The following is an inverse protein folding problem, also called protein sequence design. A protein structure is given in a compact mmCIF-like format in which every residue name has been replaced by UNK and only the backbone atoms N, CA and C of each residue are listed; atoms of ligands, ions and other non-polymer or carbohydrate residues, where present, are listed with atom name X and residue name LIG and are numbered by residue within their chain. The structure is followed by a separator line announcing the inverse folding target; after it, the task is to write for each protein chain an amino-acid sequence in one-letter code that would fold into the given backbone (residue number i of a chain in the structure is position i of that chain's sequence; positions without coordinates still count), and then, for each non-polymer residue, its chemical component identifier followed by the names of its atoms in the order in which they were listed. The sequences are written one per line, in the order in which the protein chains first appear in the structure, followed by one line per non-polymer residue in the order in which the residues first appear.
data_IF_011390296855
#
_entry.id   IF_011390296855
#
_cell.length_a   1.000
_cell.length_b   1.000
_cell.length_c   1.000
_cell.angle_alpha   90.00
_cell.angle_beta   90.00
_cell.angle_gamma   90.00
#
_symmetry.space_group_name_H-M   'P 1'
#
loop_
_entity.id
_entity.type
_entity.pdbx_description
1 polymer ?
#
# COMPACT_ATOMS: atom_id res chain seq x y z
N UNK A 1 -20.67 -13.86 0.11
CA UNK A 1 -19.89 -13.86 -1.19
C UNK A 1 -20.32 -12.25 -1.98
N UNK A 2 -19.02 -11.81 -3.13
CA UNK A 2 -19.14 -10.54 -3.34
C UNK A 2 -19.49 -11.01 -4.76
N UNK A 3 -20.09 -10.35 -5.40
CA UNK A 3 -20.56 -10.43 -7.08
C UNK A 3 -19.24 -9.85 -7.44
N UNK A 4 -19.26 -11.38 -8.60
CA UNK A 4 -18.13 -11.45 -9.59
C UNK A 4 -18.21 -10.39 -10.26
N UNK A 5 -17.17 -9.46 -10.67
CA UNK A 5 -17.27 -9.14 -12.15
C UNK A 5 -16.66 -9.42 -13.35
N UNK A 6 -18.11 -9.12 -13.88
CA UNK A 6 -18.32 -9.55 -15.07
C UNK A 6 -17.14 -9.07 -16.30
N UNK A 7 -16.44 -10.40 -17.35
CA UNK A 7 -15.25 -9.67 -17.91
C UNK A 7 -15.47 -10.76 -19.35
N UNK A 8 -14.81 -9.54 -19.97
CA UNK A 8 -14.85 -10.37 -21.21
C UNK A 8 -13.54 -10.59 -22.60
N UNK A 9 -13.03 -11.39 -22.98
CA UNK A 9 -11.76 -11.18 -23.87
C UNK A 9 -11.69 -9.88 -24.77
N UNK A 10 -10.83 -9.06 -24.66
CA UNK A 10 -10.66 -8.10 -25.33
C UNK A 10 -10.30 -6.80 -24.20
N UNK A 11 -11.13 -7.10 -22.76
CA UNK A 11 -10.88 -6.07 -21.75
C UNK A 11 -9.28 -5.73 -20.59
N UNK A 12 -9.33 -4.79 -20.54
CA UNK A 12 -8.25 -4.76 -18.84
C UNK A 12 -9.17 -4.95 -18.23
N UNK A 13 -8.30 -5.60 -16.61
CA UNK A 13 -8.83 -5.99 -15.44
C UNK A 13 -7.97 -5.39 -14.64
N UNK A 14 -8.39 -4.59 -13.63
CA UNK A 14 -7.49 -4.30 -12.32
C UNK A 14 -7.63 -5.70 -11.17
N UNK A 15 -6.82 -6.22 -11.02
CA UNK A 15 -6.44 -7.36 -10.01
C UNK A 15 -5.69 -6.87 -9.09
N UNK A 16 -6.22 -7.03 -7.57
CA UNK A 16 -5.54 -6.62 -5.98
C UNK A 16 -4.55 -7.96 -5.87
N UNK A 17 -3.54 -7.85 -5.93
CA UNK A 17 -2.66 -8.89 -5.58
C UNK A 17 -1.28 -8.32 -4.42
N UNK A 18 -1.88 -8.31 -3.52
CA UNK A 18 -1.69 -8.47 -2.30
C UNK A 18 -0.49 -9.38 -1.75
N UNK A 19 0.69 -9.09 -2.29
CA UNK A 19 1.49 -9.83 -2.37
C UNK A 19 1.93 -10.95 -1.18
N UNK A 20 2.24 -10.14 0.40
CA UNK A 20 2.02 -10.48 1.24
C UNK A 20 0.82 -10.71 2.49
N UNK A 21 0.05 -10.71 2.08
CA UNK A 21 -1.25 -10.65 3.00
C UNK A 21 -2.14 -12.39 2.27
N UNK A 22 -1.45 -13.09 1.35
CA UNK A 22 -2.42 -14.27 0.63
C UNK A 22 -2.64 -15.40 1.38
N UNK A 23 -2.18 -15.58 2.98
CA UNK A 23 -2.76 -16.77 3.76
C UNK A 23 -3.81 -16.12 4.44
N UNK A 24 -4.45 -14.88 4.68
CA UNK A 24 -5.44 -14.56 5.53
C UNK A 24 -6.24 -13.69 4.84
N UNK A 25 -6.37 -14.28 3.57
CA UNK A 25 -7.87 -13.05 2.99
C UNK A 25 -8.72 -14.75 2.89
N UNK A 26 -9.48 -14.74 4.34
CA UNK A 26 -10.81 -14.89 3.87
C UNK A 26 -10.94 -14.45 2.72
N UNK A 27 -11.98 -15.08 2.02
CA UNK A 27 -12.37 -14.46 0.72
C UNK A 27 -13.21 -13.42 0.27
N UNK A 28 -13.00 -12.72 1.16
CA UNK A 28 -13.81 -11.00 1.60
C UNK A 28 -12.89 -9.53 0.99
N UNK A 29 -12.66 -9.94 -0.48
CA UNK A 29 -12.53 -8.97 -1.66
C UNK A 29 -12.80 -7.19 -0.82
N UNK A 30 -13.70 -7.03 -0.30
CA UNK A 30 -14.48 -5.44 0.49
C UNK A 30 -13.19 -5.33 1.53
N UNK A 31 -13.27 -6.17 2.11
CA UNK A 31 -12.57 -6.24 3.48
C UNK A 31 -11.02 -6.55 3.09
N UNK A 32 -10.62 -6.83 2.21
CA UNK A 32 -9.00 -6.11 2.19
C UNK A 32 -8.86 -4.99 1.47
N UNK A 33 -9.87 -4.37 0.57
CA UNK A 33 -9.74 -2.96 -0.30
C UNK A 33 -9.82 -1.95 1.11
N UNK A 34 -10.99 -2.52 1.98
CA UNK A 34 -10.61 -1.67 3.05
C UNK A 34 -9.53 -0.73 3.88
N UNK A 35 -8.69 -2.18 3.64
CA UNK A 35 -7.13 -2.06 4.25
C UNK A 35 -6.08 -0.49 3.16
N UNK A 36 -6.72 -0.41 2.34
CA UNK A 36 -5.97 0.92 0.97
C UNK A 36 -6.30 1.95 1.78
N UNK A 37 -6.65 2.11 2.83
CA UNK A 37 -6.67 3.21 4.45
C UNK A 37 -5.58 4.09 4.29
N UNK A 38 -4.39 2.77 4.03
CA UNK A 38 -3.46 3.05 4.98
C UNK A 38 -2.06 2.69 3.33
N UNK A 39 -1.04 3.44 3.18
CA UNK A 39 -0.11 3.27 2.29
C UNK A 39 0.56 2.18 1.79
N UNK A 40 0.06 1.08 2.50
CA UNK A 40 0.69 -0.77 2.41
C UNK A 40 -0.46 -1.89 2.41
N UNK A 41 -1.75 -1.68 2.60
CA UNK A 41 -2.31 -2.41 3.10
C UNK A 41 -1.82 -3.77 4.17
N UNK A 42 -1.92 -3.36 5.66
CA UNK A 42 -1.64 -4.66 6.71
C UNK A 42 -0.40 -3.69 7.59
N UNK A 43 -0.22 -4.36 8.50
CA UNK A 43 1.23 -4.03 9.02
C UNK A 43 2.03 -4.00 8.58
N UNK A 44 2.85 -2.17 7.99
CA UNK A 44 4.05 -1.85 7.66
C UNK A 44 4.55 -2.95 6.63
N UNK A 45 3.86 -3.23 5.58
CA UNK A 45 4.30 -4.12 4.67
C UNK A 45 6.24 -3.75 3.90
N UNK A 46 7.06 -3.36 4.59
CA UNK A 46 8.41 -3.47 3.76
C UNK A 46 8.48 -3.06 2.77
N UNK A 47 7.72 -1.51 2.16
CA UNK A 47 7.63 -1.05 1.15
C UNK A 47 7.17 -1.51 -0.14
N UNK A 48 5.64 -1.26 -0.37
CA UNK A 48 5.26 -0.99 -1.35
C UNK A 48 5.26 0.72 -1.87
N UNK A 49 6.28 0.48 -2.61
CA UNK A 49 6.73 1.79 -3.07
C UNK A 49 5.64 2.10 -4.17
N UNK A 50 5.24 0.82 -4.74
CA UNK A 50 4.71 0.96 -6.30
C UNK A 50 3.45 0.90 -5.92
N UNK A 51 2.27 1.10 -6.85
CA UNK A 51 1.31 0.57 -7.22
C UNK A 51 1.48 -0.68 -7.87
N UNK A 52 1.92 -1.16 -8.57
CA UNK A 52 2.07 -2.59 -9.37
C UNK A 52 2.59 -3.60 -8.28
N UNK A 53 2.98 -3.46 -7.15
CA UNK A 53 2.96 -4.23 -5.90
C UNK A 53 1.72 -4.68 -5.18
N UNK A 54 0.90 -3.79 -5.13
CA UNK A 54 -0.23 -4.20 -4.68
C UNK A 54 -1.45 -4.66 -5.96
N UNK A 55 -1.40 -4.13 -6.65
CA UNK A 55 -2.31 -4.23 -8.00
C UNK A 55 -1.33 -4.61 -9.46
N UNK A 56 -2.85 -5.77 -10.56
CA UNK A 56 -1.83 -5.93 -11.51
C UNK A 56 -2.94 -5.02 -12.31
N UNK A 57 -2.38 -4.46 -13.27
CA UNK A 57 -3.23 -4.26 -14.58
C UNK A 57 -2.69 -5.13 -15.64
N UNK A 58 -4.19 -6.12 -15.88
CA UNK A 58 -3.67 -6.83 -17.70
C UNK A 58 -5.11 -7.08 -18.20
N UNK A 59 -4.72 -7.18 -19.70
CA UNK A 59 -5.29 -7.70 -20.53
C UNK A 59 -6.12 -9.03 -20.64
N UNK A 60 -7.35 -9.37 -20.47
CA UNK A 60 -8.18 -10.14 -20.83
C UNK A 60 -8.28 -11.11 -22.27
N UNK A 61 -7.41 -12.03 -22.42
CA UNK A 61 -6.95 -12.95 -23.57
C UNK A 61 -8.45 -13.90 -23.54
N UNK A 62 -8.68 -14.56 -22.32
CA UNK A 62 -9.59 -15.73 -22.36
C UNK A 62 -10.42 -15.48 -20.50
N UNK A 63 -11.63 -15.30 -20.81
CA UNK A 63 -12.61 -15.41 -19.95
C UNK A 63 -12.96 -16.47 -19.08
N UNK A 64 -13.05 -17.49 -18.17
CA UNK A 64 -13.35 -18.51 -17.80
C UNK A 64 -13.92 -18.02 -16.45
N UNK A 65 -14.80 -19.25 -16.22
CA UNK A 65 -16.05 -19.30 -15.39
C UNK A 65 -15.49 -18.88 -13.39
N UNK A 66 -14.15 -19.05 -13.24
CA UNK A 66 -13.16 -19.22 -11.99
C UNK A 66 -12.03 -18.35 -12.01
N UNK A 67 -11.61 -17.87 -13.55
CA UNK A 67 -10.01 -17.80 -13.77
C UNK A 67 -10.34 -16.88 -14.93
N UNK A 68 -9.13 -16.06 -15.01
CA UNK A 68 -9.34 -15.52 -16.51
C UNK A 68 -7.41 -15.79 -17.05
N UNK A 69 -7.35 -15.32 -18.50
CA UNK A 69 -5.86 -15.71 -19.08
C UNK A 69 -5.23 -14.38 -19.59
N UNK A 70 -4.32 -14.26 -19.41
CA UNK A 70 -3.69 -13.19 -19.94
C UNK A 70 -2.90 -13.40 -21.46
N UNK A 71 -2.66 -12.20 -22.27
CA UNK A 71 -2.06 -12.79 -23.54
C UNK A 71 -0.91 -13.09 -23.60
N UNK A 72 -0.32 -13.25 -22.42
CA UNK A 72 0.96 -14.32 -22.31
C UNK A 72 0.90 -15.34 -21.37
N UNK A 73 -0.68 -15.82 -21.53
CA UNK A 73 -0.84 -17.65 -20.96
C UNK A 73 -0.72 -17.46 -19.86
N UNK A 74 -0.41 -16.25 -18.80
CA UNK A 74 -0.91 -16.09 -17.44
C UNK A 74 -1.89 -16.33 -16.94
N UNK A 75 -2.08 -17.10 -15.64
CA UNK A 75 -3.93 -17.68 -15.79
C UNK A 75 -4.08 -17.06 -13.89
N UNK A 76 -5.18 -15.76 -14.12
CA UNK A 76 -5.00 -15.20 -12.91
C UNK A 76 -6.25 -15.74 -12.06
N UNK A 77 -6.95 -15.72 -10.70
CA UNK A 77 -8.22 -15.76 -10.21
C UNK A 77 -9.01 -14.23 -10.33
N UNK A 78 -10.51 -15.18 -11.08
CA UNK A 78 -11.53 -13.60 -10.85
C UNK A 78 -11.87 -13.35 -10.04
N UNK A 79 -11.95 -14.16 -8.66
CA UNK A 79 -12.15 -13.64 -7.27
C UNK A 79 -11.17 -12.42 -6.62
N UNK A 80 -9.96 -11.83 -7.45
CA UNK A 80 -9.09 -10.93 -7.39
C UNK A 80 -9.53 -9.89 -8.02
N UNK A 81 -10.16 -9.80 -9.03
CA UNK A 81 -10.64 -8.74 -9.88
C UNK A 81 -11.69 -7.54 -9.35
N UNK A 82 -11.19 -6.74 -9.49
CA UNK A 82 -11.82 -5.20 -8.67
C UNK A 82 -12.33 -4.42 -9.60
N UNK A 83 -11.82 -4.35 -10.98
CA UNK A 83 -12.42 -3.50 -11.82
C UNK A 83 -12.23 -4.06 -13.24
N UNK A 84 -12.78 -3.74 -14.31
CA UNK A 84 -12.98 -3.81 -15.64
C UNK A 84 -13.00 -3.04 -16.19
N UNK A 85 -12.11 -2.22 -17.40
CA UNK A 85 -12.67 -1.65 -18.19
C UNK A 85 -12.09 -1.75 -19.82
N UNK A 86 -12.69 -0.86 -21.24
CA UNK A 86 -12.24 -1.11 -22.50
C UNK A 86 -10.68 -0.88 -22.56
N UNK A 87 -9.89 -0.16 -21.68
CA UNK A 87 -8.41 0.69 -21.89
C UNK A 87 -7.73 0.34 -21.04
N UNK A 88 -6.63 0.06 -21.19
CA UNK A 88 -5.45 0.01 -19.88
C UNK A 88 -5.39 1.22 -19.49
N UNK A 89 -5.39 2.19 -19.91
CA UNK A 89 -5.41 3.68 -18.94
C UNK A 89 -6.18 3.89 -17.98
N UNK A 90 -7.21 3.65 -17.64
CA UNK A 90 -8.52 3.62 -17.01
C UNK A 90 -7.73 2.68 -15.86
N UNK A 91 -7.71 1.52 -16.56
CA UNK A 91 -7.01 0.74 -15.18
C UNK A 91 -5.97 1.09 -14.43
N UNK A 92 -4.66 1.78 -15.12
CA UNK A 92 -3.87 2.04 -14.47
C UNK A 92 -4.30 3.48 -13.83
N UNK A 93 -5.23 4.06 -13.81
CA UNK A 93 -5.60 5.41 -13.66
C UNK A 93 -6.01 4.98 -12.20
N UNK A 94 -6.75 4.18 -12.04
CA UNK A 94 -7.91 3.70 -10.92
C UNK A 94 -7.01 2.95 -10.14
N UNK A 95 -5.71 2.15 -10.38
CA UNK A 95 -4.72 1.70 -9.56
C UNK A 95 -4.03 2.70 -8.73
N UNK A 96 -3.88 3.57 -9.30
CA UNK A 96 -2.76 4.97 -9.37
C UNK A 96 -4.03 5.71 -8.02
N UNK A 97 -4.91 5.93 -8.70
CA UNK A 97 -6.04 6.22 -7.55
C UNK A 97 -6.16 5.72 -6.41
N UNK A 98 -6.40 4.50 -6.08
CA UNK A 98 -6.42 3.45 -5.05
C UNK A 98 -5.27 3.73 -4.32
N UNK A 99 -3.74 3.48 -5.15
CA UNK A 99 -2.93 3.51 -4.27
C UNK A 99 -2.67 4.90 -3.49
N UNK A 100 -2.93 5.81 -4.34
CA UNK A 100 -2.85 7.30 -3.41
C UNK A 100 -3.67 7.21 -2.43
N UNK A 101 -4.72 6.84 -2.13
CA UNK A 101 -5.80 7.39 -1.13
C UNK A 101 -4.80 7.10 0.52
N UNK A 102 -4.71 6.00 0.71
CA UNK A 102 -3.47 5.40 2.03
C UNK A 102 -2.26 6.18 2.52
N UNK A 103 -1.79 6.66 0.85
CA UNK A 103 -0.23 7.37 1.21
C UNK A 103 -0.55 8.35 1.31
N UNK A 104 -1.84 9.39 1.07
CA UNK A 104 -1.78 10.71 1.45
C UNK A 104 -2.26 10.84 2.48
N UNK A 105 -2.90 9.86 3.60
CA UNK A 105 -3.42 9.46 4.45
C UNK A 105 -2.13 9.19 5.93
N UNK A 106 -1.50 8.51 5.08
CA UNK A 106 -0.20 8.03 6.00
C UNK A 106 0.70 9.33 6.15
N UNK A 107 0.81 10.01 5.29
CA UNK A 107 1.33 11.45 5.35
C UNK A 107 1.35 12.41 6.13
N UNK A 108 -0.44 12.27 5.79
CA UNK A 108 -1.00 13.10 6.64
C UNK A 108 -0.59 13.21 8.57
N UNK A 109 -0.95 11.93 8.53
CA UNK A 109 -0.77 11.43 9.73
C UNK A 109 0.58 11.63 10.22
N UNK A 110 1.77 11.04 9.67
CA UNK A 110 2.85 11.23 9.85
C UNK A 110 3.57 13.36 10.41
N UNK A 111 2.80 14.03 8.86
CA UNK A 111 3.11 15.69 9.50
C UNK A 111 2.39 15.76 10.49
N UNK A 112 1.07 15.35 11.03
CA UNK A 112 0.45 15.79 12.18
C UNK A 112 1.28 15.34 13.27
N UNK A 113 1.76 14.37 13.08
CA UNK A 113 2.16 13.67 14.52
C UNK A 113 3.72 14.18 14.65
N UNK A 114 4.64 14.59 13.73
CA UNK A 114 5.90 15.12 13.64
C UNK A 114 5.36 16.51 14.41
N UNK A 115 4.69 17.24 14.29
CA UNK A 115 4.10 18.70 14.67
C UNK A 115 3.21 18.58 15.78
N UNK A 116 3.22 17.90 16.68
CA UNK A 116 2.49 17.52 18.06
C UNK A 116 3.89 17.10 18.66
N UNK A 117 4.86 16.10 18.23
CA UNK A 117 5.77 15.48 19.06
C UNK A 117 6.87 16.62 19.04
N UNK A 118 6.92 17.77 18.14
CA UNK A 118 8.18 18.65 18.02
C UNK A 118 8.86 18.89 19.11
N UNK A 119 8.20 19.93 20.24
CA UNK A 119 8.30 20.01 21.26
C UNK A 119 9.36 19.05 22.24
N UNK A 120 8.53 18.00 22.55
CA UNK A 120 8.83 16.63 23.19
C UNK A 120 9.95 16.24 22.72
N UNK A 121 10.08 16.19 21.17
CA UNK A 121 11.08 15.34 20.97
C UNK A 121 12.35 16.49 21.61
N UNK A 122 12.31 17.73 20.74
CA UNK A 122 13.07 18.80 21.54
C UNK A 122 13.90 19.00 22.61
N UNK A 123 13.06 18.75 23.21
CA UNK A 123 13.09 18.43 25.12
C UNK A 123 14.06 17.34 25.30
N UNK A 124 13.62 16.22 24.89
CA UNK A 124 14.37 15.02 25.87
C UNK A 124 15.59 14.92 24.52
N UNK A 125 15.51 15.02 23.26
CA UNK A 125 17.07 15.20 23.01
C UNK A 125 18.04 16.10 23.35
N UNK A 126 17.65 17.36 23.64
CA UNK A 126 18.24 18.29 24.47
C UNK A 126 18.68 17.39 26.07
N UNK A 127 17.87 16.97 26.69
CA UNK A 127 18.31 16.33 28.02
C UNK A 127 19.15 15.22 27.14
N UNK A 128 18.77 14.35 27.06
CA UNK A 128 19.54 13.20 26.49
C UNK A 128 21.29 13.56 25.73
N UNK A 129 21.68 14.61 25.49
CA UNK A 129 22.60 15.23 24.96
C UNK A 129 22.98 15.72 26.13
N UNK A 130 22.79 16.45 27.20
CA UNK A 130 23.16 16.80 28.38
C UNK A 130 23.45 15.46 29.40
N UNK A 131 23.14 14.81 29.96
CA UNK A 131 23.49 13.66 30.08
C UNK A 131 24.53 12.89 29.67
N UNK A 132 24.94 13.23 27.85
CA UNK A 132 26.04 12.44 27.10
C UNK A 132 27.15 13.30 27.30
N UNK A 133 26.91 14.62 27.55
CA UNK A 133 28.23 15.26 27.74
C UNK A 133 28.40 15.23 29.37
N UNK A 134 27.33 14.70 30.10
CA UNK A 134 28.02 14.85 31.60
C UNK A 134 28.63 13.71 31.90
N UNK A 135 28.40 12.31 30.96
CA UNK A 135 29.18 11.17 31.47
C UNK A 135 30.59 10.90 30.69
N UNK A 136 30.62 11.73 29.81
CA UNK A 136 32.34 11.84 29.11
C UNK A 136 32.81 13.56 28.78
N UNK A 137 33.01 13.84 29.78
CA UNK A 137 33.48 15.48 30.45
C UNK A 137 34.74 15.49 29.75
N UNK A 138 35.80 14.46 29.81
CA UNK A 138 36.90 14.64 28.69
C UNK A 138 37.10 15.10 27.51
N UNK A 139 36.17 14.47 27.14
CA UNK A 139 35.51 14.63 25.42
C UNK A 139 34.68 16.15 25.41
N UNK A 140 33.53 16.53 25.98
CA UNK A 140 32.83 17.53 26.60
C UNK A 140 33.25 18.62 27.36
N UNK A 141 34.38 19.25 27.48
CA UNK A 141 34.63 20.40 28.40
C UNK A 141 33.66 21.34 28.63
N UNK A 142 33.13 21.73 29.74
CA UNK A 142 32.21 22.51 30.02
C UNK A 142 32.63 23.53 29.72
N UNK A 143 32.15 24.71 28.80
CA UNK A 143 32.24 25.65 28.15
C UNK A 143 31.46 26.92 29.62
N UNK A 144 33.18 27.55 30.12
CA UNK A 144 33.25 28.35 31.28
C UNK A 144 32.51 30.05 31.10
#
# INVERSE_FOLDING_TARGET
MTAQIEIQPGQWVLAYVDQFCTAYIDDDMPRALERLTSGGSGWACLSPKRPWEQFMVSFVAKAMPKTWENEHGWRGRRSFIIAVADTQAEMLALRDELFSIGFVADKQIEEETARVMADFERATKADALAKIHAALPHMFPAVA
#
